data_IF_235566782192
#
_entry.id   IF_235566782192
#
_cell.length_a   1.000
_cell.length_b   1.000
_cell.length_c   1.000
_cell.angle_alpha   90.00
_cell.angle_beta   90.00
_cell.angle_gamma   90.00
#
_symmetry.space_group_name_H-M   'P 1'
#
loop_
_entity.id
_entity.type
_entity.pdbx_description
1 polymer ?
#
# COMPACT_ATOMS: atom_id res chain seq x y z
N UNK A 1 -8.82 2.59 36.14
CA UNK A 1 -7.57 2.59 35.64
C UNK A 1 -8.05 2.92 34.10
N UNK A 2 -6.94 3.83 33.80
CA UNK A 2 -6.93 4.86 32.34
C UNK A 2 -6.83 3.45 31.09
N UNK A 3 -7.41 3.03 30.41
CA UNK A 3 -7.80 2.82 29.35
C UNK A 3 -6.14 2.85 28.29
N UNK A 4 -5.22 3.06 28.31
CA UNK A 4 -4.65 3.12 27.57
C UNK A 4 -4.96 2.72 25.96
N UNK A 5 -5.39 3.49 24.99
CA UNK A 5 -5.98 3.10 23.65
C UNK A 5 -4.55 2.72 22.99
N UNK A 6 -3.83 1.75 23.06
CA UNK A 6 -3.04 0.91 22.06
C UNK A 6 -3.35 0.69 20.86
N UNK A 7 -3.42 2.15 20.17
CA UNK A 7 -3.27 1.78 18.87
C UNK A 7 -3.21 0.76 18.15
N UNK A 8 -3.86 0.01 17.16
CA UNK A 8 -3.40 -1.31 16.99
C UNK A 8 -2.05 -1.27 15.56
N UNK A 9 -1.15 -1.77 15.83
CA UNK A 9 -0.01 -2.09 14.84
C UNK A 9 -0.84 -1.98 13.43
N UNK A 10 -1.80 -2.74 13.01
CA UNK A 10 -2.69 -3.14 11.46
C UNK A 10 -3.19 -1.59 11.27
N UNK A 11 -3.37 -0.09 12.51
CA UNK A 11 -4.28 0.82 12.27
C UNK A 11 -2.74 2.13 12.01
N UNK A 12 -1.92 1.60 13.10
CA UNK A 12 -0.64 2.59 12.41
C UNK A 12 -0.09 2.24 10.61
N UNK A 13 -0.40 0.98 10.37
CA UNK A 13 0.01 0.51 9.16
C UNK A 13 -0.82 1.16 8.46
N UNK A 14 -2.33 0.71 8.30
CA UNK A 14 -2.96 2.01 7.28
C UNK A 14 -2.82 3.03 7.35
N UNK A 15 -2.64 4.33 8.50
CA UNK A 15 -2.41 5.89 8.81
C UNK A 15 -1.25 5.66 7.61
N UNK A 16 0.27 4.86 8.16
CA UNK A 16 1.19 5.21 7.34
C UNK A 16 0.82 4.84 5.88
N UNK A 17 0.34 3.72 5.58
CA UNK A 17 0.02 3.38 3.99
C UNK A 17 -0.64 4.41 3.21
N UNK A 18 -1.91 5.06 3.76
CA UNK A 18 -3.03 5.78 3.38
C UNK A 18 -2.17 7.51 3.00
N UNK A 19 -1.18 7.92 3.96
CA UNK A 19 -0.44 8.85 4.09
C UNK A 19 0.51 8.96 2.77
N UNK A 20 1.54 7.56 2.78
CA UNK A 20 2.48 7.28 1.20
C UNK A 20 1.41 7.70 -0.28
N UNK A 21 -0.05 7.22 -0.11
CA UNK A 21 -0.51 7.24 -1.28
C UNK A 21 -0.84 8.27 -1.67
N UNK A 22 -1.59 9.57 -0.31
CA UNK A 22 -1.52 10.53 -0.80
C UNK A 22 -0.29 11.89 -1.24
N UNK A 23 0.56 11.28 -0.65
CA UNK A 23 1.99 12.33 -0.82
C UNK A 23 2.52 11.30 -2.18
N UNK A 24 2.23 10.02 -2.60
CA UNK A 24 2.41 9.80 -4.09
C UNK A 24 2.09 10.84 -5.00
N UNK A 25 0.39 10.82 -4.43
CA UNK A 25 -0.18 11.98 -5.62
C UNK A 25 0.01 13.23 -5.54
N UNK A 26 0.53 13.69 -4.48
CA UNK A 26 1.00 15.42 -4.50
C UNK A 26 2.76 15.29 -5.10
N UNK A 27 3.71 14.26 -5.00
CA UNK A 27 4.77 14.23 -5.17
C UNK A 27 4.35 14.42 -7.42
N UNK A 28 3.74 13.55 -7.66
CA UNK A 28 3.98 13.56 -9.34
C UNK A 28 3.76 14.81 -9.55
N UNK A 29 3.49 15.94 -9.29
CA UNK A 29 3.48 17.11 -9.62
C UNK A 29 4.88 17.88 -9.45
N UNK A 30 5.72 17.39 -8.39
CA UNK A 30 6.67 17.63 -8.47
C UNK A 30 8.21 17.58 -8.52
N UNK A 31 7.93 15.78 -8.34
CA UNK A 31 9.46 14.77 -8.41
C UNK A 31 9.12 14.17 -9.49
N UNK A 32 7.95 14.09 -10.17
CA UNK A 32 7.91 13.42 -11.64
C UNK A 32 6.99 11.62 -11.22
N UNK A 33 7.06 11.26 -12.42
CA UNK A 33 5.90 9.68 -12.29
C UNK A 33 7.05 8.83 -11.60
N UNK A 34 8.01 8.44 -11.51
CA UNK A 34 9.08 7.51 -11.37
C UNK A 34 8.77 7.59 -9.42
N UNK A 35 8.86 8.36 -8.78
CA UNK A 35 8.88 8.65 -7.20
C UNK A 35 7.66 9.05 -7.04
N UNK A 36 6.41 8.91 -7.57
CA UNK A 36 4.85 9.12 -7.77
C UNK A 36 4.33 7.69 -7.00
N UNK A 37 5.22 6.80 -8.58
CA UNK A 37 4.90 5.40 -8.28
C UNK A 37 5.33 4.59 -7.35
N UNK A 38 6.99 4.95 -6.79
CA UNK A 38 7.16 4.58 -5.78
C UNK A 38 6.67 4.89 -4.42
N UNK A 39 6.34 6.06 -4.08
CA UNK A 39 5.26 6.43 -2.86
C UNK A 39 4.07 5.33 -2.65
N UNK A 40 3.22 5.35 -4.24
CA UNK A 40 2.06 4.69 -4.47
C UNK A 40 2.45 2.92 -4.45
N UNK A 41 3.55 2.40 -4.43
CA UNK A 41 3.73 1.10 -4.10
C UNK A 41 4.39 0.85 -2.59
N UNK A 42 4.71 2.26 -2.11
CA UNK A 42 5.42 1.79 -0.75
C UNK A 42 3.76 2.08 0.18
N UNK A 43 3.17 2.66 -0.10
CA UNK A 43 1.47 2.95 0.27
C UNK A 43 0.95 1.56 0.58
N UNK A 44 0.94 0.97 -1.24
CA UNK A 44 -0.21 -0.29 -1.09
C UNK A 44 0.54 -1.44 -0.30
N UNK A 45 1.96 -1.37 -0.24
CA UNK A 45 2.70 -2.50 0.73
C UNK A 45 2.75 -1.85 2.10
N UNK A 46 2.44 -1.02 2.68
CA UNK A 46 1.84 -0.43 3.97
C UNK A 46 0.62 -1.05 4.18
N UNK A 47 -0.63 -0.50 3.00
CA UNK A 47 -2.13 -1.25 3.50
C UNK A 47 -1.97 -2.56 3.65
N UNK A 48 -1.49 -3.28 2.79
CA UNK A 48 -1.37 -4.75 2.47
C UNK A 48 -0.92 -5.31 3.33
N UNK A 49 0.04 -5.20 4.34
CA UNK A 49 0.80 -6.26 4.98
C UNK A 49 0.37 -6.75 6.41
N UNK A 50 -0.77 -6.31 6.44
CA UNK A 50 -1.48 -7.25 7.97
C UNK A 50 -2.22 -8.09 7.15
N UNK A 51 -2.38 -8.44 5.74
CA UNK A 51 -3.46 -9.40 5.17
C UNK A 51 -1.63 -10.52 4.43
N UNK A 52 -0.74 -10.65 4.95
CA UNK A 52 0.15 -11.55 4.67
C UNK A 52 0.04 -12.70 5.42
N UNK A 53 -0.30 -13.70 4.33
CA UNK A 53 -0.61 -14.91 4.84
C UNK A 53 -2.21 -15.11 5.06
N UNK A 54 -2.85 -14.48 3.75
CA UNK A 54 -4.34 -14.74 3.66
C UNK A 54 -4.88 -16.38 3.63
N UNK A 55 -3.82 -17.24 3.69
CA UNK A 55 -4.19 -18.75 3.36
C UNK A 55 -4.17 -19.21 4.61
N UNK A 56 -3.89 -18.77 5.89
CA UNK A 56 -4.12 -18.88 7.19
C UNK A 56 -4.75 -18.21 8.22
N UNK A 57 -5.68 -17.04 7.75
CA UNK A 57 -6.22 -16.30 8.35
C UNK A 57 -7.98 -16.88 8.52
N UNK A 58 -8.48 -16.68 9.76
CA UNK A 58 -9.70 -17.38 9.81
C UNK A 58 -10.97 -16.50 9.19
N UNK A 59 -11.99 -17.18 8.55
CA UNK A 59 -12.67 -16.81 8.34
C UNK A 59 -13.62 -15.43 8.47
N UNK A 60 -13.67 -15.52 9.67
CA UNK A 60 -13.60 -14.22 10.38
C UNK A 60 -13.29 -12.98 10.01
N UNK A 61 -12.30 -13.05 9.61
CA UNK A 61 -11.26 -11.91 9.45
C UNK A 61 -11.06 -11.76 7.76
N UNK A 62 -11.35 -13.07 7.14
CA UNK A 62 -11.60 -12.69 5.72
C UNK A 62 -12.85 -11.84 4.99
N UNK A 63 -14.15 -12.12 6.14
CA UNK A 63 -15.17 -11.40 5.82
C UNK A 63 -15.02 -9.65 6.11
N UNK A 64 -14.34 -9.55 7.30
CA UNK A 64 -13.62 -8.22 7.44
C UNK A 64 -14.29 -6.71 5.86
N UNK A 65 -14.31 -5.59 6.28
CA UNK A 65 -14.50 -4.60 5.30
C UNK A 65 -13.10 -4.42 4.99
N UNK A 66 -12.33 -4.25 5.65
CA UNK A 66 -11.19 -3.76 5.26
C UNK A 66 -10.33 -5.14 4.90
N UNK A 67 -10.75 -5.98 4.79
CA UNK A 67 -9.92 -7.08 3.98
C UNK A 67 -9.70 -6.97 2.55
N UNK A 68 -11.02 -6.64 2.05
CA UNK A 68 -11.27 -6.18 0.35
C UNK A 68 -10.19 -5.04 -0.30
N UNK A 69 -10.33 -4.10 1.28
CA UNK A 69 -9.43 -2.99 1.06
C UNK A 69 -8.24 -3.21 0.72
N UNK A 70 -7.57 -3.86 1.72
CA UNK A 70 -6.47 -3.86 1.63
C UNK A 70 -5.50 -5.34 0.97
N UNK A 71 -6.49 -6.05 0.03
CA UNK A 71 -6.25 -6.80 -1.22
C UNK A 71 -6.62 -6.10 -2.07
N UNK A 72 -7.43 -5.38 -2.50
CA UNK A 72 -7.39 -3.98 -3.23
C UNK A 72 -6.06 -3.22 -3.95
N UNK A 73 -5.77 -2.93 -2.44
CA UNK A 73 -4.48 -2.22 -2.54
C UNK A 73 -3.43 -3.37 -2.95
N UNK A 74 -3.30 -4.37 -2.26
CA UNK A 74 -2.11 -5.46 -2.47
C UNK A 74 -2.32 -5.61 -3.82
N UNK A 75 -3.23 -5.76 -4.91
CA UNK A 75 -2.87 -5.76 -6.69
C UNK A 75 -2.58 -4.73 -7.32
N UNK A 76 -3.44 -3.33 -6.43
CA UNK A 76 -2.32 -2.23 -6.98
C UNK A 76 -1.53 -1.56 -6.95
N UNK A 77 -0.78 -2.11 -5.78
CA UNK A 77 0.88 -2.27 -5.79
C UNK A 77 1.61 -2.46 -6.62
N UNK A 78 1.11 -3.90 -6.77
CA UNK A 78 1.32 -5.17 -7.83
C UNK A 78 1.70 -4.57 -9.34
N UNK A 79 0.60 -3.80 -9.66
CA UNK A 79 0.22 -3.15 -10.72
C UNK A 79 1.46 -1.97 -11.12
N UNK A 80 1.39 -1.12 -10.15
CA UNK A 80 2.20 0.04 -9.94
C UNK A 80 3.79 -0.16 -10.14
N UNK A 81 3.84 -1.36 -9.71
CA UNK A 81 5.44 -1.89 -9.26
C UNK A 81 6.31 -2.75 -11.16
N UNK A 82 4.65 -2.97 -11.79
CA UNK A 82 5.10 -3.35 -13.14
C UNK A 82 5.21 -2.52 -13.89
N UNK A 83 3.83 -1.39 -13.72
CA UNK A 83 4.42 -0.22 -14.72
C UNK A 83 5.46 0.67 -14.22
N UNK A 84 6.21 0.83 -12.99
CA UNK A 84 7.62 1.41 -12.74
C UNK A 84 9.00 0.51 -13.61
N UNK A 85 8.33 -0.92 -13.60
CA UNK A 85 9.08 -1.33 -14.00
C UNK A 85 9.59 -1.37 -15.61
N UNK A 86 8.45 -1.38 -16.01
CA UNK A 86 8.19 -1.12 -17.92
C UNK A 86 8.77 -0.08 -18.27
N UNK A 87 8.42 1.47 -17.59
CA UNK A 87 8.98 2.36 -17.35
C UNK A 87 10.44 2.65 -17.02
N UNK A 88 11.24 1.73 -16.25
CA UNK A 88 12.67 1.84 -16.43
C UNK A 88 13.18 1.12 -17.53
N UNK A 89 13.12 -0.20 -17.60
CA UNK A 89 12.98 -0.98 -19.08
C UNK A 89 13.02 -0.27 -19.96
N UNK A 90 12.03 0.71 -20.45
CA UNK A 90 11.80 1.89 -22.10
C UNK A 90 12.85 2.77 -21.87
N UNK A 91 12.98 3.43 -20.10
CA UNK A 91 13.98 4.74 -20.44
C UNK A 91 15.40 4.24 -20.27
N UNK A 92 15.87 2.78 -20.11
CA UNK A 92 17.14 2.60 -20.45
C UNK A 92 17.31 1.97 -22.13
N UNK A 93 16.65 1.74 -22.74
CA UNK A 93 16.84 1.02 -24.15
C UNK A 93 16.10 2.10 -24.77
N UNK A 94 16.21 3.43 -24.86
CA UNK A 94 15.70 4.92 -25.50
C UNK A 94 17.18 5.66 -25.57
#
# INVERSE_FOLDING_TARGET
MKNKHLISIEALHLIAGFSLVISGVLVYFIDGFEMALSWGIFGAMYISMSDVGENEMSEEKIKHRSHKVRRTFGYLGAVLGVALTIYYITSLLA
#
